data_IF_992519127242
#
_entry.id   IF_992519127242
#
_cell.length_a   1.000
_cell.length_b   1.000
_cell.length_c   1.000
_cell.angle_alpha   90.00
_cell.angle_beta   90.00
_cell.angle_gamma   90.00
#
_symmetry.space_group_name_H-M   'P 1'
#
loop_
_entity.id
_entity.type
_entity.pdbx_description
1 polymer ?
#
# COMPACT_ATOMS: atom_id res chain seq x y z
N UNK A 1 26.22 0.25 -6.81
CA UNK A 1 26.17 0.61 -5.41
C UNK A 1 25.76 -0.91 -4.29
N UNK A 2 26.23 -1.19 -3.45
CA UNK A 2 26.06 -2.10 -2.56
C UNK A 2 25.08 -1.71 -1.16
N UNK A 3 23.68 -2.35 -1.69
CA UNK A 3 22.28 -1.99 -0.71
C UNK A 3 21.62 -2.85 -0.12
N UNK A 4 21.71 -3.01 1.07
CA UNK A 4 20.80 -3.41 2.10
C UNK A 4 19.32 -2.79 2.42
N UNK A 5 17.85 -3.87 1.75
CA UNK A 5 16.32 -3.09 2.58
C UNK A 5 16.63 -4.66 3.19
N UNK A 6 16.37 -3.59 4.18
CA UNK A 6 15.58 -4.41 5.90
C UNK A 6 13.80 -3.95 5.98
N UNK A 7 13.28 -5.36 6.03
CA UNK A 7 12.17 -5.34 6.85
C UNK A 7 11.84 -6.83 6.98
N UNK A 8 10.93 -7.42 8.02
CA UNK A 8 10.55 -8.78 8.46
C UNK A 8 9.81 -9.44 7.54
N UNK A 9 8.96 -8.99 6.32
CA UNK A 9 8.11 -9.31 5.69
C UNK A 9 8.54 -9.56 4.11
N UNK A 10 8.79 -11.02 3.11
CA UNK A 10 9.39 -10.73 1.88
C UNK A 10 8.68 -11.37 1.08
N UNK A 11 8.27 -10.44 -0.15
CA UNK A 11 7.58 -10.94 -1.12
C UNK A 11 8.29 -11.71 -1.98
N UNK A 12 7.49 -12.93 -2.54
CA UNK A 12 6.33 -13.09 -3.29
C UNK A 12 5.46 -13.76 -2.23
N UNK A 13 6.16 -14.46 -0.69
CA UNK A 13 5.69 -14.97 0.41
C UNK A 13 4.56 -14.49 1.02
N UNK A 14 4.80 -12.63 1.28
CA UNK A 14 4.05 -11.72 2.41
C UNK A 14 3.60 -10.77 1.06
N UNK A 15 2.39 -10.59 0.91
CA UNK A 15 1.84 -9.91 0.01
C UNK A 15 1.20 -8.52 0.48
N UNK A 16 1.81 -7.53 0.51
CA UNK A 16 1.58 -6.40 1.08
C UNK A 16 2.24 -5.03 0.17
N UNK A 17 1.78 -3.31 0.33
CA UNK A 17 2.09 -2.68 -0.51
C UNK A 17 3.75 -2.53 0.00
N UNK A 18 4.11 -2.71 0.94
CA UNK A 18 5.95 -2.40 1.25
C UNK A 18 6.87 -3.38 1.02
N UNK A 19 6.18 -5.08 0.97
CA UNK A 19 7.10 -5.51 0.67
C UNK A 19 6.81 -5.30 -1.13
N UNK A 20 5.80 -5.57 -1.85
CA UNK A 20 5.36 -5.41 -2.77
C UNK A 20 6.70 -3.99 -3.63
N UNK A 21 7.18 -2.70 -2.72
CA UNK A 21 7.59 -1.69 -2.93
C UNK A 21 9.12 -2.31 -2.97
N UNK A 22 9.56 -2.79 -2.04
CA UNK A 22 10.82 -3.17 -1.81
C UNK A 22 11.83 -4.32 -2.63
N UNK A 23 10.41 -4.90 -3.37
CA UNK A 23 10.56 -6.15 -4.23
C UNK A 23 10.95 -5.73 -5.73
N UNK A 24 10.16 -4.33 -5.95
CA UNK A 24 10.31 -3.67 -7.46
C UNK A 24 11.31 -2.63 -7.21
N UNK A 25 11.52 -2.27 -6.46
CA UNK A 25 12.93 -1.37 -6.04
C UNK A 25 14.10 -2.12 -6.35
N UNK A 26 13.82 -2.92 -5.43
CA UNK A 26 15.13 -4.28 -5.87
C UNK A 26 15.29 -4.50 -7.10
N UNK A 27 14.91 -5.48 -7.76
CA UNK A 27 14.72 -5.71 -8.62
C UNK A 27 15.57 -4.83 -9.73
N UNK A 28 15.06 -3.79 -9.83
CA UNK A 28 15.14 -2.71 -11.21
C UNK A 28 16.42 -2.06 -10.79
N UNK A 29 16.55 -2.05 -9.43
CA UNK A 29 17.76 -1.50 -9.13
C UNK A 29 19.12 -2.31 -8.84
N UNK A 30 18.93 -3.55 -9.25
CA UNK A 30 19.80 -4.74 -9.48
C UNK A 30 20.07 -5.09 -10.97
N UNK A 31 19.09 -4.77 -11.97
CA UNK A 31 19.24 -4.41 -13.28
C UNK A 31 19.37 -3.64 -13.72
N UNK A 32 19.56 -2.41 -12.94
CA UNK A 32 20.43 -1.17 -13.04
C UNK A 32 22.21 -1.38 -12.77
N UNK A 33 22.28 -2.57 -12.48
CA UNK A 33 24.01 -2.77 -12.08
C UNK A 33 24.22 -2.52 -10.38
N UNK A 34 23.08 -2.38 -9.56
CA UNK A 34 23.37 -2.38 -8.43
C UNK A 34 23.51 -3.64 -7.51
N UNK A 35 24.52 -4.10 -6.82
CA UNK A 35 24.30 -5.08 -5.61
C UNK A 35 22.82 -4.70 -4.57
N UNK A 36 22.21 -5.63 -4.60
CA UNK A 36 21.02 -5.29 -3.54
C UNK A 36 20.74 -6.73 -2.75
N UNK A 37 20.77 -6.47 -1.78
CA UNK A 37 20.43 -7.53 -0.74
C UNK A 37 19.11 -7.12 0.14
N UNK A 38 18.52 -8.03 0.49
CA UNK A 38 17.20 -8.11 1.17
C UNK A 38 17.01 -8.94 2.34
N UNK A 39 17.08 -8.40 3.57
CA UNK A 39 17.21 -8.67 5.04
C UNK A 39 16.17 -9.49 5.69
N UNK A 40 15.13 -10.26 5.31
CA UNK A 40 14.00 -10.67 6.78
C UNK A 40 13.77 -11.74 7.18
N UNK A 41 12.19 -11.78 7.87
CA UNK A 41 12.27 -13.58 8.03
C UNK A 41 12.04 -14.56 6.60
N UNK A 42 12.85 -15.25 7.68
CA UNK A 42 12.69 -16.68 6.45
C UNK A 42 11.36 -17.01 6.01
N UNK A 43 10.52 -16.66 4.70
CA UNK A 43 9.38 -17.37 4.52
C UNK A 43 9.54 -18.30 3.81
N UNK A 44 10.20 -18.63 3.09
CA UNK A 44 10.59 -19.57 2.14
C UNK A 44 11.28 -21.05 2.81
N UNK A 45 11.03 -22.14 2.00
CA UNK A 45 12.03 -23.16 3.03
C UNK A 45 13.43 -23.83 1.94
N UNK A 46 14.49 -23.79 2.60
CA UNK A 46 15.61 -24.15 1.87
C UNK A 46 16.54 -23.72 2.47
N UNK A 47 17.73 -22.94 1.71
CA UNK A 47 18.58 -22.26 2.03
C UNK A 47 18.60 -20.68 2.85
N UNK A 48 19.36 -20.32 3.47
CA UNK A 48 18.71 -18.88 4.73
C UNK A 48 19.13 -17.95 3.36
N UNK A 49 20.08 -18.22 2.90
CA UNK A 49 20.41 -17.22 1.59
C UNK A 49 20.68 -17.75 0.51
N UNK A 50 19.88 -17.01 -0.60
CA UNK A 50 19.71 -17.55 -2.15
C UNK A 50 19.46 -16.46 -3.07
N UNK A 51 19.76 -16.34 -4.07
CA UNK A 51 19.52 -15.69 -5.33
C UNK A 51 18.20 -15.51 -5.80
N UNK A 52 17.30 -14.64 -5.74
CA UNK A 52 16.15 -14.54 -6.60
C UNK A 52 15.71 -12.82 -7.05
N UNK A 53 15.52 -13.02 -8.36
CA UNK A 53 15.41 -12.34 -9.61
C UNK A 53 16.51 -10.65 -9.72
N UNK A 54 18.00 -11.72 -9.27
CA UNK A 54 19.37 -10.55 -9.32
C UNK A 54 19.51 -10.20 -7.86
N UNK A 55 18.81 -10.34 -6.97
CA UNK A 55 18.74 -9.60 -5.90
C UNK A 55 19.20 -11.44 -4.47
N UNK A 56 19.56 -10.59 -4.02
CA UNK A 56 20.19 -11.47 -2.66
C UNK A 56 19.46 -11.43 -1.66
N UNK A 57 18.56 -12.25 -1.06
CA UNK A 57 17.77 -12.56 0.21
C UNK A 57 18.40 -13.68 1.09
N UNK A 58 18.11 -12.66 2.05
CA UNK A 58 18.73 -13.36 3.50
C UNK A 58 17.42 -13.65 4.68
N UNK A 59 17.23 -14.95 4.97
CA UNK A 59 16.28 -15.35 5.74
C UNK A 59 17.15 -14.97 7.36
N UNK A 60 17.31 -14.21 8.06
CA UNK A 60 17.37 -13.41 9.26
C UNK A 60 16.81 -14.53 10.93
N UNK A 61 16.05 -15.01 10.50
CA UNK A 61 15.14 -16.04 11.40
C UNK A 61 13.96 -16.48 10.52
N UNK A 62 13.65 -18.06 11.38
CA UNK A 62 12.47 -18.82 10.85
C UNK A 62 11.42 -17.70 10.95
N UNK A 63 10.09 -18.17 9.42
CA UNK A 63 9.21 -17.47 10.08
C UNK A 63 7.55 -17.84 11.60
N UNK A 64 7.79 -16.86 11.88
CA UNK A 64 6.49 -17.20 13.03
C UNK A 64 4.82 -16.38 12.40
N UNK A 65 4.13 -16.64 13.29
CA UNK A 65 2.52 -15.69 13.41
C UNK A 65 3.11 -14.36 13.14
N UNK A 66 2.81 -13.67 12.22
CA UNK A 66 2.95 -11.99 11.79
C UNK A 66 1.69 -11.32 12.43
N UNK A 67 0.68 -12.41 13.05
CA UNK A 67 -0.69 -11.58 13.32
C UNK A 67 -0.95 -12.88 14.62
N UNK A 68 -1.59 -11.87 15.59
CA UNK A 68 -1.31 -12.40 16.97
C UNK A 68 -2.97 -11.73 17.42
N UNK A 69 -4.27 -12.51 17.46
CA UNK A 69 -5.32 -11.91 17.50
C UNK A 69 -5.58 -10.55 16.55
N UNK A 70 -5.57 -10.76 15.76
CA UNK A 70 -5.40 -9.45 14.51
C UNK A 70 -4.86 -7.90 14.73
N UNK A 71 -3.26 -8.62 15.77
CA UNK A 71 -2.88 -7.32 15.56
C UNK A 71 -1.01 -8.09 15.60
N UNK A 72 -0.24 -7.21 15.36
CA UNK A 72 1.54 -7.76 14.59
C UNK A 72 2.01 -8.03 15.92
N UNK A 73 2.93 -8.84 15.68
CA UNK A 73 3.34 -10.06 16.73
C UNK A 73 4.83 -9.12 17.70
N UNK A 74 4.75 -8.13 18.40
CA UNK A 74 5.75 -7.79 19.42
C UNK A 74 7.00 -8.60 19.27
N UNK A 75 6.42 -10.18 19.93
CA UNK A 75 7.59 -11.12 20.14
C UNK A 75 8.65 -11.22 18.70
N UNK A 76 7.92 -11.38 17.54
CA UNK A 76 8.32 -11.72 16.34
C UNK A 76 9.50 -10.29 16.05
N UNK A 77 8.96 -8.98 15.87
CA UNK A 77 9.42 -8.10 15.58
C UNK A 77 10.84 -8.06 16.64
N UNK A 78 10.70 -8.29 17.97
CA UNK A 78 11.75 -8.48 18.78
C UNK A 78 13.06 -9.43 18.56
N UNK A 79 12.60 -10.36 18.29
CA UNK A 79 12.99 -11.57 17.93
C UNK A 79 14.10 -11.77 16.40
N UNK A 80 12.73 -10.84 15.14
CA UNK A 80 13.66 -10.47 13.79
C UNK A 80 15.02 -9.60 14.11
N UNK A 81 14.50 -8.68 15.03
CA UNK A 81 15.90 -7.54 15.57
C UNK A 81 16.70 -7.75 16.25
N UNK A 82 16.68 -8.80 16.71
CA UNK A 82 18.09 -9.09 17.49
C UNK A 82 18.77 -10.40 16.93
N UNK A 83 18.34 -10.88 15.83
CA UNK A 83 18.58 -12.04 14.29
C UNK A 83 19.55 -11.43 13.60
N UNK A 84 18.50 -9.86 13.31
CA UNK A 84 19.19 -8.89 12.39
C UNK A 84 20.78 -8.71 12.64
N UNK A 85 21.18 -8.46 13.45
CA UNK A 85 22.00 -7.55 13.99
C UNK A 85 23.75 -8.36 14.03
N UNK A 86 23.58 -9.54 13.74
CA UNK A 86 24.62 -10.65 13.23
C UNK A 86 24.36 -11.20 11.84
N UNK A 87 23.67 -10.70 11.12
CA UNK A 87 23.79 -11.44 10.11
C UNK A 87 24.16 -9.93 9.22
N UNK A 88 23.70 -8.89 9.34
CA UNK A 88 23.80 -7.25 8.81
C UNK A 88 25.27 -7.41 9.07
N UNK A 89 25.68 -7.47 10.11
CA UNK A 89 26.64 -7.20 10.48
C UNK A 89 27.58 -7.84 9.50
N UNK A 90 27.32 -8.72 8.85
CA UNK A 90 28.60 -9.85 7.80
C UNK A 90 29.36 -9.10 6.82
N UNK A 91 28.42 -8.13 6.28
CA UNK A 91 28.72 -7.73 4.92
C UNK A 91 28.84 -6.34 5.01
N UNK A 92 29.44 -5.35 4.14
CA UNK A 92 29.67 -3.64 4.19
C UNK A 92 29.05 -3.88 3.23
N UNK A 93 27.75 -2.18 3.27
CA UNK A 93 27.11 -2.06 2.28
C UNK A 93 27.46 -0.34 2.01
N UNK A 94 26.95 0.15 1.04
CA UNK A 94 27.09 1.29 0.49
C UNK A 94 26.14 2.52 1.16
N UNK A 95 24.86 1.48 1.58
CA UNK A 95 23.74 2.16 2.04
C UNK A 95 22.74 1.29 2.98
N UNK A 96 22.05 1.07 3.47
CA UNK A 96 21.25 0.89 4.22
C UNK A 96 19.98 1.36 4.60
N UNK A 97 18.86 0.85 3.88
CA UNK A 97 17.27 1.51 3.51
C UNK A 97 16.28 0.30 5.28
N UNK A 98 15.79 0.99 5.70
CA UNK A 98 14.59 0.03 6.90
C UNK A 98 13.41 0.43 6.43
N UNK A 99 12.76 -0.50 6.41
CA UNK A 99 11.07 0.12 6.59
C UNK A 99 10.77 0.29 8.25
N UNK A 100 10.19 1.29 8.44
CA UNK A 100 10.24 1.60 9.37
C UNK A 100 9.01 1.07 10.48
N UNK A 101 8.61 -0.40 10.27
CA UNK A 101 7.52 -0.99 10.39
C UNK A 101 8.09 -2.05 9.80
N UNK A 102 8.47 -3.24 11.19
CA UNK A 102 8.21 -3.27 12.76
C UNK A 102 9.64 -2.11 12.99
N UNK A 103 9.00 -1.99 14.15
CA UNK A 103 10.11 -0.34 14.53
C UNK A 103 11.48 -1.13 15.33
N UNK A 104 11.37 -1.84 16.20
CA UNK A 104 12.69 -2.50 16.85
C UNK A 104 13.75 -2.63 15.56
N UNK A 105 13.59 -3.33 14.53
CA UNK A 105 14.86 -3.44 13.61
C UNK A 105 15.48 -1.91 13.23
N UNK A 106 14.85 -0.86 13.12
CA UNK A 106 15.11 0.09 12.94
C UNK A 106 16.44 0.63 14.24
N UNK A 107 16.13 0.18 15.58
CA UNK A 107 17.69 0.30 16.25
C UNK A 107 18.45 -0.75 15.90
N UNK A 108 18.49 -1.59 15.71
CA UNK A 108 19.10 -2.87 14.82
C UNK A 108 19.90 -2.14 13.83
N UNK A 109 19.65 -1.64 13.02
CA UNK A 109 20.48 -1.04 11.52
C UNK A 109 21.04 0.05 11.65
N UNK A 110 20.57 1.00 12.81
CA UNK A 110 21.12 1.83 13.38
C UNK A 110 22.27 1.69 13.85
N UNK A 111 22.70 0.81 14.72
CA UNK A 111 23.79 0.27 15.56
C UNK A 111 24.74 -0.47 14.79
N UNK A 112 23.93 -1.28 13.56
CA UNK A 112 25.17 -1.65 12.10
C UNK A 112 25.72 -0.71 11.30
N UNK A 113 24.65 0.11 10.97
CA UNK A 113 25.15 1.90 10.06
C UNK A 113 26.36 2.31 10.45
N UNK A 114 26.18 2.87 12.28
CA UNK A 114 27.11 3.59 12.96
C UNK A 114 28.73 2.68 13.06
N UNK A 115 28.58 1.16 13.10
CA UNK A 115 29.57 0.44 13.02
C UNK A 115 30.69 -0.12 12.00
N UNK A 116 29.81 0.52 10.77
CA UNK A 116 29.99 0.14 9.55
C UNK A 116 30.22 1.19 8.84
N UNK A 117 30.01 2.69 8.86
CA UNK A 117 29.70 3.86 8.96
C UNK A 117 28.70 3.72 7.32
N UNK A 118 27.65 3.19 7.47
CA UNK A 118 27.22 2.99 6.26
C UNK A 118 25.81 3.92 6.63
N UNK A 119 25.25 5.02 5.55
CA UNK A 119 24.07 5.91 5.88
C UNK A 119 22.98 4.58 5.89
N UNK A 120 21.97 5.42 6.66
CA UNK A 120 20.73 5.14 7.07
C UNK A 120 19.93 5.75 6.49
N UNK A 121 19.43 4.76 5.63
CA UNK A 121 17.83 5.39 5.05
C UNK A 121 16.63 5.12 6.20
N UNK A 122 15.41 5.64 6.37
CA UNK A 122 14.26 4.93 7.13
C UNK A 122 13.30 5.73 6.43
N UNK A 123 12.45 4.46 5.74
CA UNK A 123 11.59 4.52 4.88
C UNK A 123 10.09 4.27 5.44
N UNK A 124 9.48 5.52 5.77
CA UNK A 124 8.04 5.55 6.31
C UNK A 124 6.82 5.37 5.52
N UNK A 125 6.12 3.77 5.45
CA UNK A 125 5.04 3.61 4.77
C UNK A 125 3.48 4.32 5.77
N UNK A 126 3.75 4.72 6.77
CA UNK A 126 2.52 5.29 7.97
C UNK A 126 3.41 5.63 8.79
N UNK A 127 2.65 6.82 9.37
CA UNK A 127 2.93 7.25 10.58
C UNK A 127 2.06 7.20 11.92
N UNK A 128 1.92 6.37 12.77
CA UNK A 128 0.83 6.04 13.64
C UNK A 128 0.10 7.32 14.62
N UNK A 129 1.48 8.30 15.15
CA UNK A 129 0.71 9.03 15.96
C UNK A 129 0.25 9.11 17.16
N UNK A 130 -0.61 9.38 17.31
CA UNK A 130 -1.79 9.05 17.91
C UNK A 130 -2.81 7.89 17.95
N UNK A 131 -2.49 7.51 16.53
CA UNK A 131 -3.58 6.11 16.69
C UNK A 131 -2.68 5.02 17.51
N UNK A 132 -1.86 5.29 17.97
CA UNK A 132 -1.32 4.58 19.22
C UNK A 132 -1.90 3.92 20.17
N UNK A 133 -2.77 5.44 20.49
CA UNK A 133 -3.83 5.69 21.57
C UNK A 133 -5.01 4.86 21.17
N UNK A 134 -5.49 4.90 19.89
CA UNK A 134 -6.51 4.29 19.57
C UNK A 134 -6.26 2.42 19.22
N UNK A 135 -5.09 1.94 19.31
CA UNK A 135 -4.57 0.98 19.16
C UNK A 135 -3.99 0.04 20.49
N UNK A 136 -3.74 0.85 21.03
CA UNK A 136 -3.48 -0.19 22.23
C UNK A 136 -4.02 0.96 23.82
N UNK A 137 -4.84 1.96 23.72
CA UNK A 137 -5.54 2.41 24.59
C UNK A 137 -4.32 3.43 25.09
N UNK A 138 -4.38 3.40 26.46
CA UNK A 138 -3.07 4.35 27.26
C UNK A 138 -1.45 3.72 27.02
N UNK A 139 -1.67 2.38 26.90
CA UNK A 139 -0.86 1.87 26.33
C UNK A 139 -0.25 2.33 25.32
N UNK A 140 -0.57 3.29 24.37
CA UNK A 140 -0.43 3.62 23.47
C UNK A 140 0.71 4.46 23.21
N UNK A 141 1.35 5.47 24.02
CA UNK A 141 2.34 6.36 24.41
C UNK A 141 3.96 5.71 24.92
N UNK A 142 3.27 3.98 24.81
CA UNK A 142 4.81 3.25 24.61
C UNK A 142 5.47 3.29 23.11
N UNK A 143 3.90 3.01 21.99
CA UNK A 143 4.29 3.12 20.70
C UNK A 143 4.69 4.74 20.29
N UNK A 144 4.09 5.60 20.44
CA UNK A 144 4.32 7.05 19.89
C UNK A 144 5.86 7.39 20.78
N UNK A 145 6.14 7.18 21.74
CA UNK A 145 7.63 7.40 22.07
C UNK A 145 8.46 6.45 21.58
N UNK A 146 8.42 5.35 20.98
CA UNK A 146 9.31 5.12 19.65
C UNK A 146 9.52 5.05 18.72
N UNK A 147 8.14 5.29 17.96
CA UNK A 147 7.87 5.86 17.02
C UNK A 147 9.08 6.91 16.87
N UNK A 148 8.71 8.05 18.23
CA UNK A 148 9.20 9.56 18.08
C UNK A 148 11.09 8.99 18.06
N UNK A 149 11.61 7.99 18.83
CA UNK A 149 12.64 8.33 18.99
C UNK A 149 13.19 7.06 17.45
N UNK A 150 12.61 6.58 16.92
CA UNK A 150 12.99 5.73 15.44
C UNK A 150 13.08 7.31 14.45
N UNK A 151 12.64 8.41 14.33
CA UNK A 151 12.43 9.37 13.74
C UNK A 151 13.31 10.30 13.81
N UNK A 152 14.62 10.07 14.90
CA UNK A 152 15.76 10.67 14.94
C UNK A 152 16.80 9.73 14.47
N UNK A 153 16.88 8.41 14.19
CA UNK A 153 17.79 7.98 13.89
C UNK A 153 18.48 8.14 12.84
N UNK A 154 18.01 8.85 12.12
CA UNK A 154 18.67 9.03 10.47
C UNK A 154 17.90 10.76 9.59
N UNK A 155 19.16 11.20 9.82
CA UNK A 155 18.06 12.74 8.77
C UNK A 155 18.05 12.22 7.29
N UNK A 156 17.52 10.77 6.98
CA UNK A 156 17.39 10.55 5.30
C UNK A 156 16.50 9.83 5.77
N UNK A 157 15.00 10.56 5.48
CA UNK A 157 13.83 9.76 5.52
C UNK A 157 13.14 9.93 4.28
N UNK A 158 12.48 9.14 4.07
CA UNK A 158 11.63 8.75 3.04
C UNK A 158 9.94 8.44 3.58
N UNK A 159 8.93 9.06 3.22
CA UNK A 159 7.99 9.30 3.05
C UNK A 159 7.37 8.76 2.14
N UNK A 160 6.15 7.42 2.03
CA UNK A 160 5.55 7.42 0.43
C UNK A 160 4.59 8.29 -0.20
N UNK A 161 4.04 9.15 1.18
CA UNK A 161 2.93 10.00 0.40
C UNK A 161 3.41 11.42 0.96
N UNK A 162 2.92 12.75 0.57
CA UNK A 162 2.79 13.76 1.18
C UNK A 162 2.13 13.85 2.79
N UNK A 163 1.23 13.05 2.88
CA UNK A 163 0.43 13.09 4.16
C UNK A 163 0.97 12.58 5.03
N UNK A 164 2.37 11.12 4.42
CA UNK A 164 3.33 10.62 5.20
C UNK A 164 4.03 11.55 5.76
N UNK A 165 4.79 12.58 4.99
CA UNK A 165 5.74 13.66 4.90
C UNK A 165 4.70 14.80 6.31
N UNK A 166 3.74 14.95 6.01
CA UNK A 166 3.43 16.21 7.22
C UNK A 166 3.12 15.03 8.42
N UNK A 167 2.99 14.07 8.53
CA UNK A 167 2.61 13.76 10.04
C UNK A 167 4.25 13.43 10.58
N UNK A 168 5.93 13.39 9.62
CA UNK A 168 6.76 13.21 9.94
C UNK A 168 6.87 14.50 10.71
N UNK A 169 6.67 15.63 9.93
CA UNK A 169 7.01 16.56 10.31
C UNK A 169 6.23 17.41 11.66
N UNK A 170 5.08 16.87 11.72
CA UNK A 170 4.02 16.84 13.49
C UNK A 170 5.00 16.08 14.22
N UNK A 171 5.82 15.09 14.05
CA UNK A 171 7.00 14.19 15.24
C UNK A 171 8.21 14.93 15.26
N UNK A 172 8.33 16.19 14.59
CA UNK A 172 9.67 17.12 14.91
C UNK A 172 10.43 16.78 13.85
N UNK A 173 10.20 15.86 12.94
CA UNK A 173 11.38 16.04 11.81
C UNK A 173 11.24 16.95 10.90
N UNK A 174 12.42 17.43 10.54
CA UNK A 174 12.57 18.58 9.67
C UNK A 174 12.61 18.30 8.10
N UNK A 175 11.55 18.94 7.54
CA UNK A 175 10.89 18.86 5.82
C UNK A 175 12.17 18.74 5.10
N UNK A 176 13.18 19.69 5.58
CA UNK A 176 14.53 19.24 4.64
C UNK A 176 15.21 17.42 4.78
N UNK A 177 14.64 16.67 5.58
CA UNK A 177 15.33 15.56 5.76
C UNK A 177 14.17 14.33 5.49
N UNK A 178 13.32 14.94 4.84
CA UNK A 178 12.33 14.11 3.90
C UNK A 178 11.99 13.96 2.64
N UNK A 179 12.27 13.23 2.14
CA UNK A 179 12.07 13.34 0.82
C UNK A 179 10.54 12.25 0.28
N UNK A 180 9.80 12.86 -0.20
CA UNK A 180 8.51 12.25 -0.48
C UNK A 180 8.60 11.44 -1.85
N UNK A 181 8.67 10.02 -2.02
CA UNK A 181 9.25 9.22 -3.16
C UNK A 181 8.56 8.31 -2.64
N UNK A 182 6.98 8.14 -3.65
CA UNK A 182 5.79 7.67 -3.71
C UNK A 182 6.22 5.83 -3.74
N UNK A 183 4.88 4.98 -3.63
CA UNK A 183 4.92 3.84 -4.34
C UNK A 183 4.73 3.72 -5.88
N UNK A 184 5.22 2.79 -6.32
CA UNK A 184 5.08 3.01 -7.75
C UNK A 184 3.93 1.83 -8.26
N UNK A 185 3.70 1.72 -9.76
CA UNK A 185 3.10 0.86 -9.58
C UNK A 185 4.00 -0.06 -11.43
N UNK A 186 3.47 -0.39 -12.39
CA UNK A 186 3.88 -1.56 -13.35
C UNK A 186 3.23 -1.22 -14.37
N UNK A 187 3.44 -0.25 -15.08
CA UNK A 187 2.68 0.86 -16.03
C UNK A 187 2.13 -0.32 -17.30
N UNK A 188 3.72 -0.82 -17.74
CA UNK A 188 3.65 -1.63 -19.30
C UNK A 188 3.02 -3.06 -18.62
N UNK A 189 2.97 -3.57 -17.48
CA UNK A 189 2.64 -5.08 -17.30
C UNK A 189 0.58 -4.47 -17.14
N UNK A 190 0.31 -3.52 -16.45
CA UNK A 190 -0.69 -3.40 -16.51
C UNK A 190 -1.60 -3.07 -17.73
N UNK A 191 -1.35 -2.24 -19.11
CA UNK A 191 -1.64 -1.58 -20.10
C UNK A 191 -1.48 -3.18 -20.73
N UNK A 192 -0.89 -4.74 -20.61
CA UNK A 192 -0.98 -5.75 -21.28
C UNK A 192 -1.74 -6.49 -20.63
N UNK A 193 -2.15 -6.38 -19.68
CA UNK A 193 -3.60 -7.79 -19.00
C UNK A 193 -4.66 -6.98 -19.86
N UNK A 194 -5.34 -7.99 -20.52
CA UNK A 194 -6.62 -7.90 -21.06
C UNK A 194 -7.43 -8.07 -20.25
N UNK A 195 -8.58 -7.22 -20.31
CA UNK A 195 -9.70 -7.34 -19.73
C UNK A 195 -10.68 -8.86 -19.99
N UNK A 196 -10.03 -9.70 -19.42
CA UNK A 196 -10.28 -11.24 -19.64
C UNK A 196 -11.77 -11.62 -19.30
N UNK A 197 -12.94 -10.66 -19.45
CA UNK A 197 -14.39 -11.15 -19.71
C UNK A 197 -14.92 -11.12 -21.15
N UNK A 198 -14.72 -12.18 -21.46
CA UNK A 198 -15.04 -12.66 -22.80
C UNK A 198 -15.59 -11.51 -24.11
N UNK A 199 -15.45 -11.67 -25.27
CA UNK A 199 -16.08 -10.43 -26.46
C UNK A 199 -16.96 -9.90 -26.18
N UNK A 200 -16.94 -9.11 -25.04
CA UNK A 200 -17.70 -8.02 -24.62
C UNK A 200 -17.06 -6.32 -25.19
N UNK A 201 -16.94 -5.93 -26.04
CA UNK A 201 -16.82 -4.69 -26.58
C UNK A 201 -16.59 -3.92 -25.72
N UNK A 202 -15.48 -3.65 -25.03
CA UNK A 202 -14.68 -2.82 -23.98
C UNK A 202 -14.67 -1.30 -24.56
N UNK A 203 -16.01 -1.07 -24.32
CA UNK A 203 -16.43 0.37 -24.33
C UNK A 203 -17.12 1.06 -23.08
N UNK A 204 -16.66 1.96 -22.71
CA UNK A 204 -17.00 3.20 -21.23
C UNK A 204 -18.78 2.32 -20.79
N UNK A 205 -19.30 2.22 -21.76
CA UNK A 205 -20.70 1.53 -21.69
C UNK A 205 -21.07 0.45 -21.00
N UNK A 206 -20.18 -0.57 -21.29
CA UNK A 206 -20.51 -2.42 -21.70
C UNK A 206 -19.11 -2.35 -20.25
N UNK A 207 -19.21 -1.83 -19.39
CA UNK A 207 -18.21 -2.49 -17.81
C UNK A 207 -19.35 -3.68 -17.45
N UNK A 208 -18.41 -4.85 -16.90
CA UNK A 208 -19.26 -5.69 -16.15
C UNK A 208 -19.07 -5.12 -14.83
N UNK A 209 -18.75 -4.51 -14.24
CA UNK A 209 -19.36 -3.81 -12.69
C UNK A 209 -19.17 -2.33 -12.93
N UNK A 210 -20.50 -1.89 -12.00
CA UNK A 210 -20.46 -0.39 -11.89
C UNK A 210 -19.36 -0.13 -10.85
N UNK A 211 -19.24 -0.55 -9.75
CA UNK A 211 -18.37 -0.28 -8.77
C UNK A 211 -17.34 -1.60 -8.48
N UNK A 212 -16.43 -1.52 -7.90
CA UNK A 212 -15.25 -2.02 -7.44
C UNK A 212 -14.94 -2.05 -5.91
N UNK A 213 -14.32 -2.80 -5.35
CA UNK A 213 -13.75 -2.56 -4.31
C UNK A 213 -12.42 -3.49 -4.27
N UNK A 214 -11.13 -3.31 -3.89
CA UNK A 214 -10.45 -4.20 -4.32
C UNK A 214 -9.38 -3.90 -2.35
N UNK A 215 -9.37 -4.89 -1.32
CA UNK A 215 -8.60 -4.68 0.09
C UNK A 215 -9.02 -6.35 0.61
N UNK A 216 -8.22 -5.76 1.97
CA UNK A 216 -8.24 -6.89 2.90
C UNK A 216 -9.83 -6.76 3.51
N UNK A 217 -10.28 -7.26 3.98
CA UNK A 217 -11.96 -7.71 4.38
C UNK A 217 -12.21 -7.08 6.41
N UNK A 218 -11.45 -6.28 6.51
CA UNK A 218 -11.09 -5.56 7.99
C UNK A 218 -11.95 -4.67 8.15
N UNK A 219 -11.76 -4.32 9.10
CA UNK A 219 -12.95 -3.09 10.11
C UNK A 219 -12.58 -1.51 9.45
N UNK A 220 -11.10 -1.41 9.72
CA UNK A 220 -10.57 -0.40 8.70
C UNK A 220 -11.42 0.24 7.10
N UNK A 221 -11.48 -0.84 6.97
CA UNK A 221 -12.16 -0.77 5.35
C UNK A 221 -13.26 -0.27 5.15
N UNK A 222 -14.25 -0.52 5.91
CA UNK A 222 -15.76 -0.01 6.18
C UNK A 222 -16.40 -0.28 5.04
N UNK A 223 -16.09 -1.68 4.37
CA UNK A 223 -16.85 -2.44 3.17
C UNK A 223 -18.34 -2.53 3.69
N UNK A 224 -18.92 -2.29 4.79
CA UNK A 224 -20.02 -2.26 5.83
C UNK A 224 -20.78 -0.85 4.95
N UNK A 225 -20.30 -0.14 4.73
CA UNK A 225 -20.58 1.36 4.33
C UNK A 225 -20.73 1.53 2.86
N UNK A 226 -20.03 0.71 2.19
CA UNK A 226 -19.94 0.52 0.44
C UNK A 226 -21.58 -0.29 0.51
N UNK A 227 -21.60 -1.35 0.98
CA UNK A 227 -22.45 -2.30 1.23
C UNK A 227 -24.21 -1.50 0.97
N UNK A 228 -24.00 -0.59 2.37
CA UNK A 228 -25.31 0.25 2.25
C UNK A 228 -25.70 1.26 1.65
N UNK A 229 -24.24 1.56 1.18
CA UNK A 229 -24.62 2.72 0.01
C UNK A 229 -24.91 2.17 -1.80
N UNK A 230 -24.52 0.65 -1.92
CA UNK A 230 -25.48 -0.20 -2.65
C UNK A 230 -26.77 -0.35 -2.48
N UNK A 231 -26.91 -0.52 -1.47
CA UNK A 231 -28.42 -1.06 -1.09
C UNK A 231 -29.43 0.49 -0.96
N UNK A 232 -28.80 1.86 -1.01
CA UNK A 232 -29.38 3.41 -1.79
C UNK A 232 -29.44 3.08 -2.61
N UNK A 233 -28.33 2.77 -4.01
CA UNK A 233 -28.04 2.79 -5.24
C UNK A 233 -28.85 2.43 -6.13
N UNK A 234 -29.36 1.02 -5.37
CA UNK A 234 -30.38 -0.05 -6.09
C UNK A 234 -31.85 0.78 -6.43
N UNK A 235 -32.41 1.57 -5.79
CA UNK A 235 -33.53 2.08 -6.04
C UNK A 235 -33.39 2.94 -7.47
N UNK A 236 -32.16 3.52 -7.77
CA UNK A 236 -32.18 4.34 -8.86
C UNK A 236 -31.27 3.44 -9.98
N UNK A 237 -31.09 3.00 -9.29
CA UNK A 237 -30.13 1.39 -10.52
C UNK A 237 -30.05 0.13 -9.99
N UNK A 238 -31.55 -0.31 -10.43
CA UNK A 238 -31.41 -1.80 -9.88
C UNK A 238 -31.03 -3.04 -10.01
N UNK A 239 -30.15 -2.94 -11.80
CA UNK A 239 -28.70 -3.84 -12.51
C UNK A 239 -27.53 -3.56 -11.70
N UNK A 240 -27.52 -2.57 -11.19
CA UNK A 240 -26.43 -2.66 -10.48
C UNK A 240 -25.33 -3.48 -9.87
N UNK A 241 -23.78 -3.54 -10.63
CA UNK A 241 -23.15 -4.77 -10.09
C UNK A 241 -22.32 -3.99 -9.04
N UNK A 242 -21.78 -4.54 -7.90
CA UNK A 242 -20.99 -4.76 -7.17
C UNK A 242 -19.90 -5.59 -6.77
N UNK A 243 -18.51 -5.40 -7.14
CA UNK A 243 -17.53 -6.93 -7.09
C UNK A 243 -16.36 -6.26 -6.03
N UNK A 244 -16.53 -6.74 -4.59
CA UNK A 244 -15.56 -6.70 -3.71
C UNK A 244 -14.81 -8.14 -3.67
N UNK A 245 -13.43 -7.81 -3.71
CA UNK A 245 -12.16 -8.00 -4.41
C UNK A 245 -11.18 -8.32 -2.70
N UNK A 246 -10.99 -9.51 -1.92
CA UNK A 246 -10.22 -9.49 -1.01
C UNK A 246 -11.20 -10.36 -0.02
N UNK A 247 -10.47 -10.70 0.90
CA UNK A 247 -10.67 -11.37 2.19
C UNK A 247 -10.44 -11.18 3.25
N UNK A 248 -10.91 -11.38 4.35
CA UNK A 248 -10.36 -11.34 5.52
C UNK A 248 -11.34 -11.45 6.86
N UNK A 249 -11.43 -11.50 8.16
CA UNK A 249 -12.18 -11.50 9.05
C UNK A 249 -13.90 -10.96 8.99
N UNK A 250 -13.96 -10.02 8.38
CA UNK A 250 -15.27 -9.24 8.40
C UNK A 250 -16.08 -10.17 7.53
N UNK A 251 -15.18 -11.09 6.39
CA UNK A 251 -16.11 -11.50 4.92
C UNK A 251 -17.62 -11.55 5.42
N UNK A 252 -17.60 -12.57 6.44
CA UNK A 252 -18.92 -13.48 6.93
C UNK A 252 -19.85 -12.40 7.30
N UNK A 253 -19.43 -11.32 8.15
CA UNK A 253 -20.45 -10.61 8.56
C UNK A 253 -20.99 -9.39 7.44
N UNK A 254 -19.87 -9.64 6.27
CA UNK A 254 -20.31 -8.46 5.28
C UNK A 254 -21.37 -9.39 3.98
N UNK A 255 -21.06 -10.45 4.01
CA UNK A 255 -21.85 -11.10 3.49
C UNK A 255 -23.44 -11.20 3.68
N UNK A 256 -23.42 -11.42 5.41
CA UNK A 256 -24.81 -11.21 5.76
C UNK A 256 -25.52 -9.85 5.81
N UNK A 257 -24.78 -9.33 6.19
CA UNK A 257 -25.65 -7.24 6.18
C UNK A 257 -25.55 -7.50 4.55
N UNK A 258 -25.11 -7.73 3.38
CA UNK A 258 -25.92 -7.90 1.72
C UNK A 258 -26.84 -8.78 2.16
N UNK A 259 -27.62 -9.53 2.36
CA UNK A 259 -28.52 -10.11 2.80
C UNK A 259 -29.45 -9.51 3.15
N UNK A 260 -29.33 -9.20 4.51
CA UNK A 260 -30.36 -8.24 5.06
C UNK A 260 -30.70 -6.81 4.80
N UNK A 261 -29.54 -6.38 3.62
CA UNK A 261 -29.89 -4.85 3.10
C UNK A 261 -30.75 -5.33 1.66
N UNK A 262 -30.90 -6.62 1.88
CA UNK A 262 -31.82 -6.76 0.32
C UNK A 262 -31.05 -6.95 -1.41
N UNK A 263 -29.11 -6.28 -1.01
CA UNK A 263 -28.48 -6.32 -2.37
C UNK A 263 -27.98 -7.77 -2.56
N UNK A 264 -28.00 -9.02 -2.43
CA UNK A 264 -26.85 -10.10 -2.62
C UNK A 264 -27.44 -10.10 -4.09
N UNK A 265 -28.06 -9.92 -5.19
CA UNK A 265 -27.86 -10.04 -6.39
C UNK A 265 -26.83 -8.93 -6.75
N UNK A 266 -27.02 -8.10 -6.35
CA UNK A 266 -26.08 -6.44 -6.52
C UNK A 266 -24.63 -6.93 -6.51
N UNK A 267 -24.08 -7.48 -5.13
CA UNK A 267 -23.09 -7.66 -4.60
C UNK A 267 -22.65 -9.25 -4.74
N UNK A 268 -21.20 -8.97 -5.48
CA UNK A 268 -20.37 -10.36 -5.78
C UNK A 268 -19.00 -10.25 -5.08
N UNK A 269 -18.97 -11.31 -4.08
CA UNK A 269 -17.97 -11.15 -3.63
C UNK A 269 -16.90 -12.14 -4.04
N UNK A 270 -15.77 -11.55 -4.90
CA UNK A 270 -14.80 -12.78 -5.17
C UNK A 270 -13.51 -13.18 -4.97
N UNK A 271 -13.80 -13.14 -3.62
CA UNK A 271 -12.22 -13.42 -2.54
C UNK A 271 -11.09 -12.81 -3.49
N UNK A 272 -10.03 -13.60 -2.66
CA UNK A 272 -8.86 -13.00 -2.60
C UNK A 272 -8.65 -13.26 -4.71
N UNK A 273 -7.85 -12.21 -5.32
CA UNK A 273 -7.84 -12.64 -6.79
C UNK A 273 -6.02 -12.46 -7.01
N UNK A 274 -5.72 -12.66 -7.65
CA UNK A 274 -4.32 -13.15 -8.28
C UNK A 274 -3.50 -11.57 -9.07
N UNK A 275 -2.76 -11.01 -8.89
CA UNK A 275 -3.10 -9.65 -9.47
C UNK A 275 -3.46 -9.47 -10.98
N UNK A 276 -3.12 -10.26 -11.86
CA UNK A 276 -3.55 -10.38 -13.66
C UNK A 276 -5.20 -10.29 -13.62
N UNK A 277 -5.64 -11.22 -12.77
CA UNK A 277 -7.38 -10.79 -12.72
C UNK A 277 -8.07 -9.85 -11.64
N UNK A 278 -7.26 -9.51 -10.89
CA UNK A 278 -7.56 -8.15 -9.96
C UNK A 278 -7.31 -6.83 -10.97
N UNK A 279 -6.60 -6.70 -11.28
CA UNK A 279 -6.39 -5.48 -12.94
C UNK A 279 -7.51 -5.92 -14.06
N UNK A 280 -7.83 -7.03 -13.99
CA UNK A 280 -8.74 -7.28 -15.01
C UNK A 280 -9.92 -6.88 -14.75
N UNK A 281 -10.30 -7.19 -13.46
CA UNK A 281 -11.73 -6.58 -12.72
C UNK A 281 -11.90 -4.84 -12.41
N UNK A 282 -10.90 -4.87 -12.37
CA UNK A 282 -10.28 -2.58 -12.18
C UNK A 282 -10.97 -2.38 -13.11
N UNK A 283 -10.23 -2.82 -14.33
CA UNK A 283 -10.48 -2.48 -15.95
C UNK A 283 -11.58 -2.64 -16.18
N UNK A 284 -12.63 -3.81 -15.67
CA UNK A 284 -13.86 -3.84 -16.26
C UNK A 284 -14.95 -3.12 -15.28
N UNK A 285 -14.44 -2.69 -14.46
CA UNK A 285 -15.27 -1.65 -13.79
C UNK A 285 -15.44 -0.32 -13.95
N UNK A 286 -16.60 0.57 -13.40
CA UNK A 286 -16.45 2.31 -14.13
C UNK A 286 -16.27 3.48 -12.45
N UNK A 287 -16.17 2.22 -11.69
CA UNK A 287 -15.87 3.31 -10.61
C UNK A 287 -14.83 2.10 -9.25
N UNK A 288 -14.07 2.76 -8.58
CA UNK A 288 -13.33 1.91 -7.57
C UNK A 288 -13.88 3.06 -6.51
N UNK A 289 -14.43 2.08 -5.46
CA UNK A 289 -14.43 2.88 -3.92
C UNK A 289 -14.09 2.36 -2.78
N UNK A 290 -13.11 3.08 -2.06
CA UNK A 290 -12.40 2.70 -1.23
C UNK A 290 -12.78 3.46 0.16
N UNK A 291 -14.04 3.17 0.42
CA UNK A 291 -14.19 3.79 2.01
C UNK A 291 -13.65 3.51 3.18
N UNK A 292 -12.04 3.77 3.04
CA UNK A 292 -10.85 3.23 4.27
C UNK A 292 -10.81 4.31 5.21
N UNK A 293 -11.23 4.24 6.25
CA UNK A 293 -10.44 5.35 7.83
C UNK A 293 -8.66 4.74 7.52
N UNK A 294 -8.35 4.33 7.32
CA UNK A 294 -7.35 4.11 7.55
C UNK A 294 -6.15 3.18 5.94
N UNK A 295 -5.46 4.27 5.47
CA UNK A 295 -4.46 3.80 4.45
C UNK A 295 -3.35 4.36 4.93
N UNK A 296 -2.13 3.78 4.45
CA UNK A 296 -1.09 4.16 4.86
C UNK A 296 -0.49 4.72 2.97
N UNK A 297 -1.10 4.66 1.95
CA UNK A 297 -0.94 4.95 0.62
C UNK A 297 -2.25 5.02 -0.07
N UNK A 298 -2.52 4.05 -0.41
CA UNK A 298 -3.79 3.51 -1.39
C UNK A 298 -3.43 2.81 -2.83
N UNK A 299 -2.49 1.78 -2.34
CA UNK A 299 -2.32 0.84 -3.75
C UNK A 299 -3.17 0.97 -5.35
N UNK A 300 -4.06 0.31 -4.54
CA UNK A 300 -5.06 -0.05 -5.61
C UNK A 300 -5.97 1.05 -5.93
N UNK A 301 -5.51 2.32 -5.52
CA UNK A 301 -6.44 4.12 -6.11
C UNK A 301 -5.47 4.24 -7.20
N UNK A 302 -4.02 4.00 -7.30
CA UNK A 302 -3.19 4.11 -8.50
C UNK A 302 -3.11 2.87 -9.10
N UNK A 303 -3.42 2.15 -8.97
CA UNK A 303 -3.86 0.74 -9.78
C UNK A 303 -5.74 0.95 -10.35
N UNK A 304 -5.92 1.43 -9.96
CA UNK A 304 -7.64 1.98 -10.57
C UNK A 304 -7.55 3.33 -11.44
N UNK A 305 -6.27 4.32 -11.12
CA UNK A 305 -5.63 5.38 -12.30
C UNK A 305 -5.40 4.71 -13.49
N UNK A 306 -4.49 3.49 -13.10
CA UNK A 306 -3.57 3.04 -14.37
C UNK A 306 -4.56 2.31 -14.97
N UNK A 307 -6.14 1.90 -14.82
CA UNK A 307 -7.02 1.52 -15.51
C UNK A 307 -7.75 2.15 -15.95
N UNK A 308 -7.36 3.98 -16.05
CA UNK A 308 -8.89 4.30 -16.26
C UNK A 308 -10.13 4.74 -15.30
N UNK A 309 -9.61 3.87 -14.02
CA UNK A 309 -11.13 3.98 -13.21
C UNK A 309 -10.69 4.91 -12.28
N UNK A 310 -11.77 6.14 -12.58
CA UNK A 310 -12.01 7.14 -11.84
C UNK A 310 -12.22 6.37 -9.55
N UNK A 311 -11.76 6.99 -8.85
CA UNK A 311 -11.47 6.65 -7.73
C UNK A 311 -13.00 7.49 -6.63
N UNK A 312 -13.46 7.21 -5.70
CA UNK A 312 -14.36 7.39 -4.72
C UNK A 312 -13.77 7.14 -3.49
N UNK A 313 -13.02 7.97 -2.28
CA UNK A 313 -12.37 7.66 -1.48
C UNK A 313 -12.87 8.87 -0.13
N UNK A 314 -12.87 8.33 1.12
CA UNK A 314 -13.07 9.35 2.05
C UNK A 314 -12.53 9.86 2.84
N UNK A 315 -12.91 10.87 3.27
CA UNK A 315 -12.10 11.93 4.24
C UNK A 315 -12.09 11.37 5.84
N UNK A 316 -10.97 10.96 6.28
CA UNK A 316 -10.28 10.25 7.14
C UNK A 316 -8.88 10.98 7.79
N UNK A 317 -8.88 10.71 9.16
CA UNK A 317 -7.34 11.40 9.64
C UNK A 317 -6.43 10.20 9.66
N UNK A 318 -6.50 9.28 9.10
CA UNK A 318 -5.31 8.28 8.71
C UNK A 318 -5.53 7.63 7.44
N UNK A 319 -6.17 8.39 6.17
CA UNK A 319 -6.57 7.55 4.67
C UNK A 319 -5.19 8.92 4.02
N UNK A 320 -4.10 8.31 3.77
CA UNK A 320 -3.07 8.59 2.94
C UNK A 320 -3.66 8.97 2.07
N UNK A 321 -4.92 7.66 1.25
CA UNK A 321 -5.45 7.71 -0.37
C UNK A 321 -6.08 8.83 -0.65
N UNK A 322 -6.62 9.54 0.10
CA UNK A 322 -7.89 11.01 0.01
C UNK A 322 -6.48 11.31 -0.39
N UNK A 323 -5.40 11.85 -0.27
CA UNK A 323 -3.97 12.83 -0.98
C UNK A 323 -3.84 12.25 -2.39
N UNK A 324 -4.34 11.00 -2.74
CA UNK A 324 -4.18 10.60 -4.42
C UNK A 324 -5.47 10.83 -5.16
N UNK A 325 -6.48 11.25 -4.73
CA UNK A 325 -7.43 11.81 -5.52
C UNK A 325 -7.42 13.31 -5.18
N UNK A 326 -7.76 13.85 -6.53
CA UNK A 326 -8.29 15.07 -7.00
C UNK A 326 -9.64 15.11 -7.44
N UNK A 327 -10.55 16.04 -5.96
CA UNK A 327 -12.09 16.04 -6.05
C UNK A 327 -12.58 16.54 -6.78
N UNK A 328 -13.26 15.83 -7.55
CA UNK A 328 -14.39 16.64 -8.76
C UNK A 328 -13.26 16.07 -10.16
N UNK A 329 -12.01 15.84 -10.25
CA UNK A 329 -11.19 15.73 -11.16
C UNK A 329 -11.33 14.05 -12.11
N UNK A 330 -10.29 13.24 -11.08
CA UNK A 330 -10.01 12.10 -11.05
C UNK A 330 -11.42 11.22 -10.12
N UNK A 331 -11.84 11.65 -9.28
CA UNK A 331 -12.92 10.94 -8.58
C UNK A 331 -13.36 11.67 -7.63
N UNK A 332 -13.70 11.57 -6.32
CA UNK A 332 -14.51 12.34 -5.24
C UNK A 332 -13.86 12.08 -3.50
N UNK A 333 -13.55 12.50 -3.14
CA UNK A 333 -13.37 12.66 -1.32
C UNK A 333 -14.54 13.18 -0.82
N UNK A 334 -14.98 12.08 -0.32
CA UNK A 334 -16.47 12.37 0.51
C UNK A 334 -16.65 12.15 2.13
N UNK A 335 -17.30 12.32 2.77
CA UNK A 335 -17.50 11.94 3.90
C UNK A 335 -17.45 10.59 4.77
N UNK A 336 -17.30 10.32 5.20
CA UNK A 336 -17.23 8.74 5.66
C UNK A 336 -18.60 8.08 5.82
N UNK A 337 -19.65 8.04 5.08
CA UNK A 337 -20.84 7.78 4.87
C UNK A 337 -21.61 7.41 3.82
N UNK A 338 -22.70 6.13 4.62
CA UNK A 338 -23.01 5.38 3.23
C UNK A 338 -24.07 6.32 1.67
N UNK A 339 -24.36 7.25 2.46
CA UNK A 339 -25.21 8.32 1.47
C UNK A 339 -23.95 9.22 1.01
N UNK A 340 -23.05 9.60 1.16
CA UNK A 340 -22.37 10.64 0.47
C UNK A 340 -21.35 9.42 -0.88
N UNK A 341 -21.12 8.24 -0.02
CA UNK A 341 -20.61 7.50 -1.16
C UNK A 341 -21.28 7.34 -1.83
N UNK A 342 -22.73 6.78 -1.80
CA UNK A 342 -23.97 6.60 -2.84
C UNK A 342 -23.94 7.95 -4.06
N UNK A 343 -23.91 9.57 -3.48
CA UNK A 343 -24.21 10.08 -4.22
C UNK A 343 -22.92 10.50 -4.87
N UNK A 344 -21.71 10.00 -4.37
CA UNK A 344 -20.17 9.97 -5.66
C UNK A 344 -20.55 9.40 -6.74
N UNK A 345 -21.07 7.92 -6.49
CA UNK A 345 -20.79 6.68 -7.08
C UNK A 345 -21.92 7.76 -8.26
N UNK A 346 -23.39 7.29 -7.86
CA UNK A 346 -24.25 7.78 -8.36
C UNK A 346 -23.83 8.84 -9.87
N UNK A 347 -22.99 9.74 -9.29
CA UNK A 347 -22.95 10.62 -10.50
C UNK A 347 -21.29 10.64 -11.57
N UNK A 348 -20.99 9.48 -11.10
CA UNK A 348 -19.72 8.74 -12.28
C UNK A 348 -20.25 7.77 -12.58
N UNK A 349 -21.40 6.79 -12.21
CA UNK A 349 -22.10 5.80 -13.19
C UNK A 349 -23.45 6.09 -13.91
N UNK A 350 -23.44 7.27 -13.57
CA UNK A 350 -24.99 7.84 -14.84
C UNK A 350 -24.37 8.62 -16.06
N UNK A 351 -25.08 8.25 -16.61
CA UNK A 351 -25.30 8.91 -18.39
C UNK A 351 -24.20 10.28 -18.19
N UNK A 352 -22.84 10.09 -18.56
CA UNK A 352 -22.83 11.70 -18.44
C UNK A 352 -21.05 11.85 -19.22
N UNK A 353 -20.97 12.50 -20.32
CA UNK A 353 -20.28 12.96 -20.97
C UNK A 353 -18.55 13.20 -19.61
N UNK A 354 -18.72 13.73 -18.32
CA UNK A 354 -17.54 14.14 -17.25
C UNK A 354 -16.92 12.39 -16.83
N UNK A 355 -17.21 11.36 -17.10
CA UNK A 355 -16.59 10.11 -16.80
C UNK A 355 -15.36 9.91 -17.57
N UNK A 356 -15.97 9.77 -19.15
CA UNK A 356 -14.45 9.63 -19.78
C UNK A 356 -13.53 10.90 -19.57
N UNK A 357 -14.05 12.24 -19.06
CA UNK A 357 -12.23 13.43 -18.57
C UNK A 357 -11.97 12.42 -17.05
N UNK A 358 -12.81 12.48 -16.33
CA UNK A 358 -11.77 11.43 -15.16
C UNK A 358 -11.34 10.43 -15.58
N UNK A 359 -12.24 9.61 -16.25
CA UNK A 359 -11.02 8.31 -17.08
C UNK A 359 -10.00 8.76 -17.37
N UNK A 360 -10.06 10.09 -17.94
CA UNK A 360 -8.48 10.36 -18.58
C UNK A 360 -7.64 11.20 -18.02
N UNK A 361 -8.20 11.99 -16.98
CA UNK A 361 -7.51 12.45 -15.52
C UNK A 361 -6.70 11.24 -15.03
N UNK A 362 -7.26 9.86 -14.61
CA UNK A 362 -7.03 8.83 -13.86
C UNK A 362 -5.59 8.57 -15.02
N UNK A 363 -5.97 8.24 -16.10
CA UNK A 363 -4.60 7.62 -16.86
C UNK A 363 -3.12 8.86 -16.73
N UNK A 364 -3.73 10.19 -16.98
CA UNK A 364 -2.68 11.18 -17.24
C UNK A 364 -1.67 10.79 -15.40
N UNK A 365 -2.41 10.62 -14.53
CA UNK A 365 -2.13 10.77 -13.06
C UNK A 365 -1.60 9.55 -12.81
N UNK A 366 -1.67 8.36 -13.30
CA UNK A 366 -1.27 7.34 -13.46
C UNK A 366 0.07 6.99 -13.52
N UNK A 367 0.72 7.76 -14.87
CA UNK A 367 1.95 8.28 -15.19
C UNK A 367 3.42 8.57 -13.96
N UNK A 368 2.55 9.49 -13.69
CA UNK A 368 3.44 9.63 -12.00
C UNK A 368 4.03 8.52 -10.90
N UNK A 369 3.14 7.17 -11.03
CA UNK A 369 3.27 6.47 -10.37
C UNK A 369 4.38 5.36 -11.04
N UNK A 370 4.95 5.44 -11.89
CA UNK A 370 5.79 4.33 -12.82
C UNK A 370 6.78 4.22 -12.10
N UNK A 371 6.72 2.52 -11.76
CA UNK A 371 8.48 2.41 -11.09
C UNK A 371 9.52 2.96 -11.78
N UNK A 372 9.56 3.03 -13.38
CA UNK A 372 10.64 3.40 -13.91
C UNK A 372 11.05 4.93 -13.30
N UNK A 373 10.32 5.66 -12.80
CA UNK A 373 10.23 7.17 -12.42
C UNK A 373 11.18 7.22 -10.63
N UNK A 374 10.00 6.00 -10.28
CA UNK A 374 10.32 6.12 -8.86
C UNK A 374 11.51 5.29 -8.04
N UNK A 375 12.25 4.36 -9.02
CA UNK A 375 13.67 3.91 -9.21
C UNK A 375 14.23 4.73 -8.98
N UNK A 376 14.39 5.72 -10.40
CA UNK A 376 15.34 6.88 -10.35
C UNK A 376 15.49 7.70 -9.19
N UNK A 377 14.54 8.26 -9.09
CA UNK A 377 14.50 9.25 -7.27
C UNK A 377 14.96 8.73 -6.51
N UNK A 378 14.76 7.16 -5.80
CA UNK A 378 14.87 6.67 -5.19
C UNK A 378 16.94 6.50 -5.51
N UNK A 379 17.12 6.08 -6.40
CA UNK A 379 18.12 6.14 -6.86
C UNK A 379 19.90 7.16 -6.31
N UNK A 380 18.69 8.60 -7.20
CA UNK A 380 19.09 10.21 -6.68
C UNK A 380 19.23 10.28 -5.58
N UNK A 381 18.67 9.80 -4.92
CA UNK A 381 18.26 10.14 -2.77
C UNK A 381 19.43 9.12 -2.33
N UNK A 382 19.54 8.04 -2.76
CA UNK A 382 20.65 7.30 -1.90
C UNK A 382 22.10 7.66 -2.33
N UNK A 383 22.44 7.66 -3.97
CA UNK A 383 23.59 8.55 -4.24
C UNK A 383 23.87 10.02 -3.49
N UNK A 384 23.24 11.12 -3.22
CA UNK A 384 23.22 11.73 -2.37
C UNK A 384 23.44 11.45 -0.87
N UNK A 385 23.08 10.68 -0.12
CA UNK A 385 23.34 10.17 1.03
C UNK A 385 24.75 9.95 1.28
N UNK A 386 25.00 8.72 0.20
CA UNK A 386 26.28 8.09 0.35
C UNK A 386 27.44 9.44 0.15
N UNK A 387 27.17 10.66 -0.71
CA UNK A 387 28.02 11.85 -1.13
C UNK A 387 28.33 12.51 0.11
N UNK A 388 27.58 12.45 1.47
CA UNK A 388 26.75 13.28 2.20
C UNK A 388 28.06 12.91 3.41
N UNK A 389 28.07 11.45 3.47
CA UNK A 389 28.91 10.65 4.46
C UNK A 389 30.42 10.70 4.53
#
# INVERSE_FOLDING_TARGET
MKIAFVYDAVYPWVKGGAEMRIHELGKRLSAGGHEVHIFGVKWWEGEDTFEYEGMTLHGVCKARNLYVNGRRSISEAIIFAAKLFPELRKENFDLIDVSVFPYFSCFTVKAVSILKKAPLVLTWHEVWDDYWYEYLGRAGIFGLLVEKAISKLSDNNIAVSKWTKDRLEGLGVPGEKIAVISNGIDLKRIFGIESNWGELPVGPENKAYDIIFAGRLIKEKNVDLLIKAVALLKADFPDLRCCIVGDGPERAALVELAKRSGVCENVEFAGFQEYGALIGKIKASKVLVLPSSREGFGMVVIEAFACGVPVVTVKAKYNAAQGLVEDGIDGFIVELEEREIAKAVAKIIGKNSKNKKASEAALRKAENYDWEEIVKNVQLMFEACIKRD
#
